data_IF_514354657196
#
_entry.id   IF_514354657196
#
_cell.length_a   1.000
_cell.length_b   1.000
_cell.length_c   1.000
_cell.angle_alpha   90.00
_cell.angle_beta   90.00
_cell.angle_gamma   90.00
#
_symmetry.space_group_name_H-M   'P 1'
#
loop_
_entity.id
_entity.type
_entity.pdbx_description
1 polymer ?
#
# COMPACT_ATOMS: atom_id res chain seq x y z
N UNK A 1 -42.20 -40.29 -26.95
CA UNK A 1 -40.89 -39.13 -27.17
C UNK A 1 -40.28 -38.87 -26.00
N UNK A 2 -39.15 -38.56 -25.20
CA UNK A 2 -37.79 -37.91 -25.41
C UNK A 2 -38.17 -36.16 -24.87
N UNK A 3 -37.53 -36.00 -23.83
CA UNK A 3 -36.37 -36.27 -22.98
C UNK A 3 -36.14 -35.36 -22.18
N UNK A 4 -35.35 -35.36 -21.41
CA UNK A 4 -35.05 -35.06 -19.81
C UNK A 4 -34.15 -33.83 -20.80
N UNK A 5 -34.55 -32.32 -20.29
CA UNK A 5 -34.20 -31.19 -19.92
C UNK A 5 -33.84 -30.32 -18.44
N UNK A 6 -33.18 -31.70 -18.17
CA UNK A 6 -32.49 -31.11 -16.48
C UNK A 6 -31.68 -29.87 -17.04
N UNK A 7 -32.33 -28.67 -17.00
CA UNK A 7 -31.49 -27.42 -16.94
C UNK A 7 -31.01 -27.47 -15.38
N UNK A 8 -29.92 -27.75 -15.58
CA UNK A 8 -28.70 -27.46 -14.36
C UNK A 8 -28.68 -26.07 -14.62
N UNK A 9 -28.79 -25.02 -14.07
CA UNK A 9 -28.28 -24.08 -13.75
C UNK A 9 -26.69 -23.85 -13.73
N UNK A 10 -26.11 -23.78 -14.55
CA UNK A 10 -24.29 -23.81 -14.55
C UNK A 10 -24.23 -22.13 -13.67
N UNK A 11 -24.30 -21.88 -12.15
CA UNK A 11 -23.85 -20.72 -12.10
C UNK A 11 -22.73 -20.37 -12.67
N UNK A 12 -22.82 -19.39 -13.44
CA UNK A 12 -21.15 -18.84 -13.93
C UNK A 12 -20.87 -18.08 -13.19
N UNK A 13 -19.71 -18.34 -11.95
CA UNK A 13 -19.10 -18.00 -11.24
C UNK A 13 -17.71 -17.23 -11.84
N UNK A 14 -18.21 -15.67 -12.32
CA UNK A 14 -17.35 -14.82 -12.63
C UNK A 14 -16.67 -14.49 -12.39
N UNK A 15 -15.11 -14.95 -12.59
CA UNK A 15 -14.03 -14.51 -11.69
C UNK A 15 -13.46 -13.67 -12.65
N UNK A 16 -14.02 -12.51 -12.16
CA UNK A 16 -13.36 -11.01 -12.06
C UNK A 16 -11.77 -11.11 -12.00
N UNK A 17 -10.98 -11.30 -12.47
CA UNK A 17 -9.51 -11.42 -12.69
C UNK A 17 -9.49 -10.07 -12.56
N UNK A 18 -9.31 -9.26 -11.76
CA UNK A 18 -8.49 -8.11 -11.72
C UNK A 18 -7.09 -7.93 -12.23
N UNK A 19 -6.69 -7.43 -13.48
CA UNK A 19 -5.45 -7.64 -13.66
C UNK A 19 -4.73 -6.13 -12.84
N UNK A 20 -4.49 -6.10 -11.63
CA UNK A 20 -3.98 -5.43 -11.29
C UNK A 20 -2.83 -4.82 -11.96
N UNK A 21 -2.90 -3.57 -11.77
CA UNK A 21 -1.35 -2.76 -12.68
C UNK A 21 -0.68 -2.70 -11.89
N UNK A 22 0.49 -3.58 -11.97
CA UNK A 22 2.23 -3.93 -10.79
C UNK A 22 2.31 -2.17 -10.08
N UNK A 23 2.76 -2.69 -9.20
CA UNK A 23 2.42 -1.15 -8.05
C UNK A 23 4.20 -1.09 -8.34
N UNK A 24 4.48 0.49 -9.11
CA UNK A 24 5.31 1.14 -9.42
C UNK A 24 6.36 2.19 -8.17
N UNK A 25 7.07 0.88 -7.65
CA UNK A 25 8.08 1.95 -6.93
C UNK A 25 8.60 3.42 -7.13
N UNK A 26 8.81 3.89 -8.03
CA UNK A 26 8.85 5.13 -8.50
C UNK A 26 7.67 6.50 -8.24
N UNK A 27 6.46 6.00 -8.28
CA UNK A 27 5.39 6.36 -8.18
C UNK A 27 5.32 6.69 -6.40
N UNK A 28 5.55 5.32 -5.98
CA UNK A 28 5.54 5.61 -4.49
C UNK A 28 6.09 6.55 -3.52
N UNK A 29 7.52 5.73 -4.31
CA UNK A 29 8.96 6.94 -3.43
C UNK A 29 8.69 8.47 -4.23
N UNK A 30 7.82 8.88 -5.17
CA UNK A 30 7.68 10.27 -5.32
C UNK A 30 6.57 10.67 -4.67
N UNK A 31 5.42 10.15 -4.51
CA UNK A 31 4.50 10.53 -3.49
C UNK A 31 5.36 10.61 -1.73
N UNK A 32 5.63 9.70 -1.74
CA UNK A 32 6.68 9.71 -0.40
C UNK A 32 7.56 11.11 0.15
N UNK A 33 8.12 11.24 -1.43
CA UNK A 33 9.29 12.37 -1.15
C UNK A 33 9.36 13.73 -0.19
N UNK A 34 8.11 14.32 -0.16
CA UNK A 34 7.58 15.40 0.94
C UNK A 34 7.25 14.98 2.49
N UNK A 35 7.64 13.56 2.87
CA UNK A 35 7.27 13.47 3.91
C UNK A 35 9.29 12.69 4.52
N UNK A 36 10.14 12.99 3.88
CA UNK A 36 11.67 12.72 3.92
C UNK A 36 12.15 13.64 5.50
N UNK A 37 11.73 15.09 5.31
CA UNK A 37 11.73 15.62 6.48
C UNK A 37 11.31 15.63 7.53
N UNK A 38 9.98 15.20 7.54
CA UNK A 38 9.21 14.91 8.88
C UNK A 38 9.41 12.98 9.20
N UNK A 39 10.21 11.92 8.61
CA UNK A 39 10.62 10.82 9.12
C UNK A 39 12.00 10.81 9.26
N UNK A 40 12.90 11.53 9.43
CA UNK A 40 14.29 11.98 9.46
C UNK A 40 14.10 12.89 10.48
N UNK A 41 13.53 13.73 11.01
CA UNK A 41 13.82 15.13 11.91
C UNK A 41 12.53 15.51 12.86
N UNK A 42 11.43 14.70 12.34
CA UNK A 42 10.05 14.44 13.22
C UNK A 42 9.28 15.81 12.90
N UNK A 43 8.54 16.40 13.73
CA UNK A 43 7.35 17.67 13.88
C UNK A 43 6.56 17.32 13.53
N UNK A 44 5.78 18.08 12.61
CA UNK A 44 4.40 17.59 11.51
C UNK A 44 4.52 17.20 10.14
N UNK A 45 4.17 16.28 9.76
CA UNK A 45 3.76 16.18 8.31
C UNK A 45 2.93 17.16 7.85
N UNK A 46 3.60 17.85 6.06
CA UNK A 46 3.44 18.57 5.41
C UNK A 46 1.97 18.38 4.88
N UNK A 47 1.74 19.01 4.42
CA UNK A 47 0.03 18.77 3.82
C UNK A 47 0.30 17.71 2.50
N UNK A 48 1.48 18.40 1.89
CA UNK A 48 2.17 17.46 0.58
C UNK A 48 2.00 16.03 1.26
N UNK A 49 2.78 15.81 2.07
CA UNK A 49 3.34 13.99 2.40
C UNK A 49 2.28 13.57 3.00
N UNK A 50 1.36 13.98 3.97
CA UNK A 50 -0.68 13.32 3.95
C UNK A 50 -1.21 13.40 2.67
N UNK A 51 -0.95 14.15 1.77
CA UNK A 51 -1.51 13.72 0.02
C UNK A 51 -0.76 12.57 -0.47
N UNK A 52 0.41 12.60 -0.01
CA UNK A 52 1.56 11.23 -0.67
C UNK A 52 1.15 10.03 -0.03
N UNK A 53 0.74 10.33 1.74
CA UNK A 53 0.19 9.29 2.46
C UNK A 53 -1.06 8.52 1.29
N UNK A 54 -2.19 9.34 1.49
CA UNK A 54 -3.18 9.41 1.34
C UNK A 54 -3.05 8.29 -0.28
N UNK A 55 -2.59 9.05 -1.11
CA UNK A 55 -2.33 8.49 -2.50
C UNK A 55 -1.47 7.29 -2.31
N UNK A 56 -0.81 6.71 -1.13
CA UNK A 56 -0.24 5.58 -1.84
C UNK A 56 -1.08 4.34 -1.08
N UNK A 57 -2.62 4.86 0.18
CA UNK A 57 -3.65 4.21 0.63
C UNK A 57 -4.41 3.66 -0.54
N UNK A 58 -4.54 4.71 -1.92
CA UNK A 58 -5.67 4.40 -2.75
C UNK A 58 -5.07 3.69 -3.73
N UNK A 59 -3.83 3.64 -4.05
CA UNK A 59 -3.18 3.09 -5.01
C UNK A 59 -2.96 1.38 -4.57
N UNK A 60 -3.34 1.34 -3.23
CA UNK A 60 -2.80 -0.30 -2.49
C UNK A 60 -4.64 -0.18 -2.45
N UNK A 61 -5.27 -1.14 -3.01
CA UNK A 61 -6.63 -1.83 -2.56
C UNK A 61 -7.04 -3.24 -2.17
N UNK A 62 -5.54 -3.95 -2.57
CA UNK A 62 -5.75 -5.34 -2.83
C UNK A 62 -4.35 -5.92 -1.73
N UNK A 63 -4.51 -6.73 -0.84
CA UNK A 63 -3.32 -7.32 -0.02
C UNK A 63 -2.56 -7.20 -0.85
N UNK A 64 -2.11 -7.76 -2.59
CA UNK A 64 -0.94 -7.97 -3.52
C UNK A 64 -0.62 -6.08 -3.53
N UNK A 65 -1.02 -5.47 -3.49
CA UNK A 65 -0.48 -4.23 -4.25
C UNK A 65 0.03 -3.72 -2.57
N UNK A 66 -0.56 -4.02 -1.32
CA UNK A 66 0.12 -3.58 -0.28
C UNK A 66 1.62 -3.94 0.16
N UNK A 67 1.47 -5.61 0.03
CA UNK A 67 2.97 -5.96 -0.09
C UNK A 67 3.92 -5.58 -1.02
N UNK A 68 3.55 -5.52 -2.25
CA UNK A 68 4.28 -4.68 -3.50
C UNK A 68 4.82 -3.30 -2.98
N UNK A 69 3.95 -2.64 -2.64
CA UNK A 69 4.11 -1.28 -1.85
C UNK A 69 5.10 -1.27 -0.58
N UNK A 70 4.74 -2.14 0.37
CA UNK A 70 5.39 -2.08 1.52
C UNK A 70 7.20 -2.77 0.99
N UNK A 71 7.26 -3.50 -0.07
CA UNK A 71 9.03 -3.61 -0.86
C UNK A 71 9.37 -2.21 -0.76
N UNK A 72 8.42 -1.94 -2.00
CA UNK A 72 9.52 -0.22 -2.26
C UNK A 72 9.30 0.79 -0.88
N UNK A 73 8.74 0.80 -0.19
CA UNK A 73 8.64 1.27 1.23
C UNK A 73 9.94 0.84 1.53
N UNK A 74 9.99 0.13 2.32
CA UNK A 74 11.38 -1.28 2.70
C UNK A 74 12.70 -0.49 2.39
N UNK A 75 12.46 -0.67 0.63
CA UNK A 75 13.98 -0.64 0.13
C UNK A 75 14.61 1.15 0.29
N UNK A 76 12.97 1.80 -0.05
CA UNK A 76 12.73 3.19 0.24
C UNK A 76 13.85 3.76 1.53
N UNK A 77 13.04 3.60 3.02
CA UNK A 77 13.25 3.80 4.20
C UNK A 77 14.84 2.68 4.49
N UNK A 78 15.30 2.63 3.95
CA UNK A 78 16.80 1.65 3.89
C UNK A 78 17.98 2.70 3.52
N UNK A 79 17.18 3.30 2.77
CA UNK A 79 18.55 4.63 1.99
C UNK A 79 18.92 5.82 3.25
N UNK A 80 17.86 5.79 4.42
CA UNK A 80 18.00 7.08 5.80
C UNK A 80 18.32 6.24 6.78
N UNK A 81 19.46 5.95 7.11
CA UNK A 81 20.38 5.95 8.42
C UNK A 81 19.72 6.56 9.62
N UNK A 82 19.04 7.70 9.15
CA UNK A 82 18.90 8.27 10.25
C UNK A 82 17.17 8.68 10.39
N UNK A 83 16.24 7.66 9.40
CA UNK A 83 15.03 7.45 10.22
C UNK A 83 14.31 7.27 11.26
N UNK A 84 13.52 8.21 11.79
CA UNK A 84 12.83 7.78 13.19
C UNK A 84 11.60 6.90 13.37
N UNK A 85 11.66 5.67 13.73
CA UNK A 85 10.72 4.91 13.51
C UNK A 85 9.63 5.46 14.37
N UNK A 86 9.51 6.15 15.40
CA UNK A 86 8.28 6.89 15.95
C UNK A 86 7.55 7.84 14.85
N UNK A 87 8.07 8.53 13.85
CA UNK A 87 7.63 8.69 13.39
C UNK A 87 7.45 8.41 11.82
N UNK A 88 7.24 7.71 11.93
CA UNK A 88 7.28 6.75 10.89
C UNK A 88 5.93 5.41 11.00
N UNK A 89 5.84 4.82 11.93
CA UNK A 89 4.93 4.37 12.71
C UNK A 89 3.66 5.49 12.86
N UNK A 90 3.90 6.75 12.88
CA UNK A 90 2.91 8.13 13.51
C UNK A 90 1.76 8.50 12.04
N UNK A 91 2.42 8.67 11.09
CA UNK A 91 2.71 9.06 10.31
C UNK A 91 1.04 8.83 9.53
N UNK A 92 0.77 7.73 9.70
CA UNK A 92 -0.46 7.59 8.59
C UNK A 92 -1.61 8.22 9.98
N UNK A 93 -1.81 8.20 10.92
CA UNK A 93 -2.44 8.80 11.98
C UNK A 93 -2.29 10.58 11.96
N UNK A 94 -1.35 10.95 11.76
CA UNK A 94 -0.77 12.51 11.56
C UNK A 94 -1.34 13.01 10.58
N UNK A 95 -1.39 11.57 9.62
CA UNK A 95 -2.37 12.59 8.12
C UNK A 95 -3.71 12.58 7.91
N UNK A 96 -4.44 11.55 8.94
CA UNK A 96 -5.61 11.30 8.94
C UNK A 96 -6.34 9.91 8.58
N UNK A 97 -5.27 9.14 7.84
CA UNK A 97 -5.62 7.72 7.44
C UNK A 97 -4.98 6.51 8.12
N UNK A 98 -5.69 5.41 7.91
CA UNK A 98 -5.03 4.27 8.25
C UNK A 98 -4.92 3.36 7.55
N UNK A 99 -3.55 2.86 7.42
CA UNK A 99 -3.01 1.34 6.69
C UNK A 99 -2.46 0.60 7.43
N UNK A 100 -1.97 -0.37 6.86
CA UNK A 100 -1.42 -1.70 7.17
C UNK A 100 -0.13 -1.71 6.73
N UNK A 101 0.29 -0.63 5.95
CA UNK A 101 1.46 -0.77 5.31
C UNK A 101 2.73 -0.07 6.18
N UNK A 102 3.57 -0.95 6.79
CA UNK A 102 4.90 -0.23 7.75
C UNK A 102 5.91 0.71 6.28
N UNK A 103 6.35 1.27 7.57
CA UNK A 103 6.93 1.89 7.01
C UNK A 103 8.32 1.78 7.99
N UNK A 104 9.10 1.09 6.90
CA UNK A 104 10.12 0.75 7.75
C UNK A 104 11.15 -0.47 7.28
N UNK A 105 12.62 -0.08 7.02
CA UNK A 105 13.53 -1.01 6.34
C UNK A 105 13.56 -2.32 7.16
N UNK A 106 12.93 -2.60 7.75
CA UNK A 106 13.29 -4.18 8.47
C UNK A 106 11.36 -4.85 8.77
N UNK A 107 10.84 -4.50 8.01
CA UNK A 107 9.37 -5.33 8.32
C UNK A 107 9.23 -6.34 6.82
N UNK A 108 8.46 -7.14 7.27
CA UNK A 108 8.32 -8.68 6.56
C UNK A 108 7.08 -7.87 5.58
N UNK A 109 7.26 -7.94 4.60
CA UNK A 109 6.90 -7.28 3.58
C UNK A 109 5.08 -8.36 3.37
N UNK A 110 5.47 -9.38 3.17
CA UNK A 110 4.80 -10.57 2.78
C UNK A 110 3.73 -11.22 4.11
N UNK A 111 3.93 -10.72 5.52
CA UNK A 111 2.68 -10.52 6.44
C UNK A 111 2.04 -9.62 6.55
N UNK A 112 2.38 -8.61 5.71
CA UNK A 112 0.98 -7.19 5.22
C UNK A 112 -0.50 -7.86 4.90
N UNK A 113 -1.69 -7.72 5.05
CA UNK A 113 -3.35 -8.10 5.50
C UNK A 113 -3.38 -7.87 3.91
#
# INVERSE_FOLDING_TARGET
MKGAVLVSLFMLVVVVVQLGEAINCGEVGGALAPCVPYLTQGGDPSGSCCDGVKKVVQLTPTQQDRQDACECMKAAAARYSNLKPDAASNLPSRCGVTTAIPISPTTNCKSVP
#
